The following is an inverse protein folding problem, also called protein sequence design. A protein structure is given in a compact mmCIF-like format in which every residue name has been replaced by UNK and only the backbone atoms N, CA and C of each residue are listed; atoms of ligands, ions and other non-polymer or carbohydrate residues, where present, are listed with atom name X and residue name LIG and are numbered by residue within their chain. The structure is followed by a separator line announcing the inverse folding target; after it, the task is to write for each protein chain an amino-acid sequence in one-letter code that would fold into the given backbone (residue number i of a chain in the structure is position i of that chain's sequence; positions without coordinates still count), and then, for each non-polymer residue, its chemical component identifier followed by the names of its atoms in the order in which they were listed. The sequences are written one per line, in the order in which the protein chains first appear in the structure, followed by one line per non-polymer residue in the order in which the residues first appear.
data_IF_895446051201
#
_entry.id   IF_895446051201
#
_cell.length_a   1.000
_cell.length_b   1.000
_cell.length_c   1.000
_cell.angle_alpha   90.00
_cell.angle_beta   90.00
_cell.angle_gamma   90.00
#
_symmetry.space_group_name_H-M   'P 1'
#
loop_
_entity.id
_entity.type
_entity.pdbx_description
1 polymer ?
#
# COMPACT_ATOMS: atom_id res chain seq x y z
N UNK A 1 -16.66 -3.73 20.66
CA UNK A 1 -15.56 -2.78 20.16
C UNK A 1 -15.92 -3.18 18.81
N UNK A 2 -16.58 -2.25 18.09
CA UNK A 2 -17.03 -2.47 16.46
C UNK A 2 -15.61 -2.65 15.79
N UNK A 3 -15.36 -3.77 14.74
CA UNK A 3 -14.01 -3.63 13.72
C UNK A 3 -13.92 -2.52 12.66
N UNK A 4 -13.06 -1.08 13.50
CA UNK A 4 -12.81 -0.24 12.81
C UNK A 4 -12.71 -0.61 11.37
N UNK A 5 -11.96 -1.06 10.66
CA UNK A 5 -11.64 -1.58 9.45
C UNK A 5 -12.84 -1.50 8.68
N UNK A 6 -14.23 -2.01 9.53
CA UNK A 6 -15.69 -1.84 8.47
C UNK A 6 -16.26 -1.09 8.91
N UNK A 7 -16.50 -0.23 9.74
CA UNK A 7 -16.75 1.65 9.78
C UNK A 7 -16.54 2.19 8.84
N UNK A 8 -15.65 2.87 8.12
CA UNK A 8 -14.58 3.89 7.79
C UNK A 8 -14.23 3.51 5.99
N UNK A 9 -14.99 4.26 5.07
CA UNK A 9 -14.31 4.78 3.78
C UNK A 9 -13.31 5.22 3.68
N UNK A 10 -12.21 5.03 3.60
CA UNK A 10 -11.08 5.78 3.04
C UNK A 10 -10.46 5.86 1.97
N UNK A 11 -9.80 7.26 1.26
CA UNK A 11 -9.56 7.59 0.22
C UNK A 11 -8.41 8.08 0.48
N UNK A 12 -7.13 7.65 0.53
CA UNK A 12 -5.76 8.03 0.75
C UNK A 12 -5.10 8.29 -0.90
N UNK A 13 -5.01 9.71 -1.00
CA UNK A 13 -3.71 9.76 -1.87
C UNK A 13 -2.75 9.73 -1.32
N UNK A 14 -1.59 8.84 -1.48
CA UNK A 14 -0.17 8.49 -1.19
C UNK A 14 0.88 8.70 -2.30
N UNK A 15 1.68 10.06 -1.94
CA UNK A 15 2.90 10.42 -3.20
C UNK A 15 4.26 10.19 -2.29
N UNK A 16 5.01 9.56 -3.16
CA UNK A 16 6.35 8.90 -2.20
C UNK A 16 6.97 9.43 -3.82
N UNK A 17 8.57 9.81 -2.81
CA UNK A 17 9.81 10.09 -3.69
C UNK A 17 11.03 9.00 -3.14
N UNK A 18 11.71 8.51 -4.25
CA UNK A 18 12.64 7.65 -3.72
C UNK A 18 13.75 8.24 -5.01
N UNK A 19 14.64 8.49 -4.44
CA UNK A 19 15.95 8.79 -5.18
C UNK A 19 17.15 7.32 -5.53
N UNK A 20 17.85 7.91 -5.67
CA UNK A 20 19.40 6.91 -5.75
C UNK A 20 19.15 5.56 -6.82
N UNK A 21 18.48 5.72 -7.96
CA UNK A 21 18.00 4.45 -9.01
C UNK A 21 19.16 4.51 -9.89
N UNK A 22 19.61 2.92 -10.37
CA UNK A 22 20.81 2.51 -11.02
C UNK A 22 22.30 3.36 -11.20
N UNK A 23 23.12 3.30 -12.30
CA UNK A 23 23.77 4.36 -12.41
C UNK A 23 24.14 5.86 -12.17
N UNK A 24 22.75 6.39 -12.60
CA UNK A 24 22.61 7.32 -12.97
C UNK A 24 22.21 8.43 -11.80
N UNK A 25 21.62 7.73 -10.75
CA UNK A 25 21.49 8.28 -9.50
C UNK A 25 19.77 9.18 -9.80
N UNK A 26 19.19 7.93 -10.13
CA UNK A 26 17.54 8.40 -10.74
C UNK A 26 16.53 8.19 -9.56
N UNK A 27 15.44 9.24 -10.18
CA UNK A 27 14.84 9.42 -8.95
C UNK A 27 13.07 8.90 -9.97
N UNK A 28 12.73 8.46 -8.71
CA UNK A 28 11.13 8.08 -9.07
C UNK A 28 9.73 9.13 -7.76
N UNK A 29 8.99 9.30 -8.40
CA UNK A 29 8.31 9.70 -7.45
C UNK A 29 6.70 9.31 -8.34
N UNK A 30 5.72 9.21 -7.09
CA UNK A 30 4.95 8.11 -7.43
C UNK A 30 3.37 8.74 -6.29
N UNK A 31 2.10 8.44 -7.17
CA UNK A 31 1.10 8.77 -6.37
C UNK A 31 0.20 7.27 -6.17
N UNK A 32 -0.15 6.72 -5.08
CA UNK A 32 -1.06 5.48 -4.71
C UNK A 32 -2.59 5.95 -4.28
N UNK A 33 -3.40 6.06 -5.31
CA UNK A 33 -4.88 5.83 -4.87
C UNK A 33 -4.80 5.01 -4.34
N UNK A 34 -5.80 5.00 -3.01
CA UNK A 34 -6.07 3.45 -2.65
C UNK A 34 -7.19 3.50 -1.69
N UNK A 35 -8.02 3.73 -2.42
CA UNK A 35 -9.95 3.54 -1.83
C UNK A 35 -9.91 2.46 -1.08
N UNK A 36 -10.56 2.04 0.36
CA UNK A 36 -10.55 1.39 0.76
C UNK A 36 -12.33 1.46 1.24
N UNK A 37 -13.27 0.72 0.76
CA UNK A 37 -14.49 0.31 1.10
C UNK A 37 -15.03 -0.52 1.69
N UNK A 38 -15.51 -0.77 2.75
CA UNK A 38 -16.46 -1.92 3.53
C UNK A 38 -17.60 -2.16 3.02
N UNK A 39 -18.31 -3.41 2.64
CA UNK A 39 -19.30 -3.33 2.79
C UNK A 39 -20.05 -4.50 3.47
N UNK A 40 -20.68 -3.90 3.79
CA UNK A 40 -21.73 -5.36 4.86
C UNK A 40 -21.92 -6.73 4.01
N UNK A 41 -21.95 -7.99 4.29
CA UNK A 41 -22.78 -9.15 3.36
C UNK A 41 -23.00 -9.94 4.53
N UNK A 42 -24.25 -9.77 4.69
CA UNK A 42 -25.65 -10.33 5.53
C UNK A 42 -25.19 -10.20 7.21
N UNK A 43 -25.01 -11.38 8.39
CA UNK A 43 -24.98 -10.51 9.49
C UNK A 43 -23.74 -10.29 9.93
N UNK A 44 -22.95 -10.95 9.58
CA UNK A 44 -21.79 -11.17 10.53
C UNK A 44 -20.43 -11.40 9.66
N UNK A 45 -20.72 -10.67 8.71
CA UNK A 45 -19.12 -10.35 7.74
C UNK A 45 -19.00 -9.24 6.83
N UNK A 46 -18.22 -8.71 6.77
CA UNK A 46 -17.97 -7.52 5.44
C UNK A 46 -17.20 -7.97 4.55
N UNK A 47 -16.75 -7.49 3.46
CA UNK A 47 -16.32 -7.62 1.99
C UNK A 47 -15.50 -5.87 2.03
N UNK A 48 -14.16 -6.23 2.65
CA UNK A 48 -13.41 -5.26 2.77
C UNK A 48 -12.59 -5.58 1.15
N UNK A 49 -12.93 -4.00 0.17
CA UNK A 49 -12.40 -3.67 -1.31
C UNK A 49 -11.04 -2.80 -0.75
N UNK A 50 -10.31 -3.02 -1.36
CA UNK A 50 -9.11 -2.44 -1.35
C UNK A 50 -8.10 -2.07 -2.69
N UNK A 51 -8.63 -0.88 -3.66
CA UNK A 51 -7.26 -0.92 -4.94
C UNK A 51 -6.60 -0.15 -4.58
N UNK A 52 -5.30 -0.13 -5.19
CA UNK A 52 -4.40 0.38 -5.37
C UNK A 52 -4.29 1.39 -6.84
N UNK A 53 -4.34 2.05 -7.40
CA UNK A 53 -3.89 2.51 -8.36
C UNK A 53 -2.83 3.85 -8.43
N UNK A 54 -1.66 3.20 -9.19
CA UNK A 54 -0.46 3.72 -9.13
C UNK A 54 -0.38 4.62 -10.22
N UNK A 55 -0.16 6.20 -10.02
CA UNK A 55 0.55 7.04 -10.80
C UNK A 55 2.12 7.15 -11.00
N UNK A 56 2.47 7.06 -11.52
CA UNK A 56 4.29 6.87 -11.21
C UNK A 56 5.25 7.75 -12.33
N UNK A 57 5.86 8.82 -11.92
CA UNK A 57 6.93 9.15 -12.61
C UNK A 57 8.18 8.61 -12.50
N UNK A 58 9.03 8.66 -13.09
CA UNK A 58 10.64 8.46 -13.17
C UNK A 58 11.30 8.46 -13.93
N UNK A 59 12.43 8.44 -13.76
CA UNK A 59 13.62 9.49 -14.95
C UNK A 59 15.17 9.46 -14.19
N UNK A 60 16.09 9.66 -15.04
CA UNK A 60 17.27 9.67 -15.34
C UNK A 60 17.91 8.33 -14.46
N UNK A 61 17.23 6.75 -14.69
CA UNK A 61 17.61 5.67 -14.30
C UNK A 61 19.27 5.45 -14.82
N UNK A 62 19.33 5.82 -16.15
CA UNK A 62 20.35 5.79 -17.26
C UNK A 62 20.74 7.14 -17.75
N UNK A 63 21.81 6.89 -17.81
CA UNK A 63 22.72 8.56 -18.15
C UNK A 63 21.89 8.63 -19.72
N UNK A 64 21.16 9.70 -19.77
CA UNK A 64 20.46 10.07 -21.17
C UNK A 64 19.09 9.10 -21.10
N UNK A 65 18.80 9.26 -20.21
CA UNK A 65 17.22 8.74 -20.13
C UNK A 65 16.16 9.89 -19.77
N UNK A 66 15.10 9.56 -20.58
CA UNK A 66 13.88 10.78 -20.62
C UNK A 66 12.93 10.12 -19.47
N UNK A 67 12.88 11.29 -18.66
CA UNK A 67 11.45 11.40 -17.44
C UNK A 67 10.50 10.68 -18.42
N UNK A 68 9.62 8.94 -17.73
CA UNK A 68 8.24 8.70 -18.12
C UNK A 68 6.84 8.82 -17.14
N UNK A 69 6.08 9.37 -17.45
CA UNK A 69 5.31 9.76 -16.38
C UNK A 69 4.17 8.64 -17.47
N UNK A 70 3.33 8.01 -16.25
CA UNK A 70 2.09 6.70 -16.69
C UNK A 70 1.57 6.06 -15.61
N UNK A 71 0.51 5.19 -15.72
CA UNK A 71 0.05 4.94 -15.05
C UNK A 71 0.78 3.14 -14.31
N UNK A 72 0.52 2.47 -13.10
CA UNK A 72 1.17 1.63 -13.03
C UNK A 72 0.02 0.23 -13.12
N UNK A 73 0.13 -1.37 -12.78
CA UNK A 73 -0.50 -1.62 -12.98
C UNK A 73 -1.83 -1.64 -11.50
N UNK A 74 -2.62 -2.16 -11.94
CA UNK A 74 -4.08 -1.60 -11.01
C UNK A 74 -3.55 -2.83 -9.76
N UNK A 75 -4.27 -2.95 -8.43
CA UNK A 75 -3.96 -4.04 -7.42
C UNK A 75 -4.92 -3.95 -7.17
N UNK A 76 -6.23 -4.57 -6.95
CA UNK A 76 -7.13 -5.05 -6.48
C UNK A 76 -7.43 -6.22 -5.41
N UNK A 77 -7.89 -6.14 -4.23
CA UNK A 77 -7.53 -6.77 -3.14
C UNK A 77 -9.48 -6.81 -2.48
N UNK A 78 -9.36 -8.01 -2.00
CA UNK A 78 -10.84 -8.11 -1.46
C UNK A 78 -10.37 -8.99 -0.51
N UNK A 79 -10.96 -8.45 1.25
CA UNK A 79 -10.69 -9.31 2.48
C UNK A 79 -11.85 -9.24 3.11
N UNK A 80 -12.54 -10.42 3.08
CA UNK A 80 -13.75 -10.95 3.96
C UNK A 80 -13.09 -10.92 5.02
N UNK A 81 -13.63 -10.49 5.95
CA UNK A 81 -13.64 -10.21 7.51
C UNK A 81 -14.92 -10.22 8.56
N UNK A 82 -14.84 -10.70 9.45
CA UNK A 82 -15.81 -11.14 10.64
C UNK A 82 -16.25 -9.18 10.94
N UNK A 83 -17.29 -9.56 11.00
CA UNK A 83 -18.10 -7.91 11.84
C UNK A 83 -17.29 -7.70 13.07
N UNK A 84 -17.31 -8.63 13.89
CA UNK A 84 -16.52 -8.60 15.38
C UNK A 84 -15.50 -8.89 15.61
N UNK A 85 -14.61 -8.11 16.36
CA UNK A 85 -13.51 -8.98 16.65
C UNK A 85 -13.16 -10.12 17.28
N UNK A 86 -12.47 -11.08 17.24
CA UNK A 86 -12.06 -12.43 18.21
C UNK A 86 -12.27 -12.01 19.64
N UNK A 87 -12.23 -13.02 20.60
CA UNK A 87 -12.75 -12.62 22.04
C UNK A 87 -11.32 -11.75 22.73
N UNK A 88 -9.98 -12.18 21.53
CA UNK A 88 -8.39 -11.19 22.07
C UNK A 88 -8.51 -10.07 21.59
N UNK A 89 -9.35 -9.44 20.82
CA UNK A 89 -9.61 -8.32 20.00
C UNK A 89 -8.63 -8.34 18.87
N UNK A 90 -8.45 -9.35 18.22
CA UNK A 90 -8.10 -9.28 16.71
C UNK A 90 -8.87 -9.06 15.80
N UNK A 91 -8.66 -8.29 14.57
CA UNK A 91 -9.41 -7.98 14.05
C UNK A 91 -8.56 -8.75 12.43
N UNK A 92 -9.06 -9.48 11.58
CA UNK A 92 -8.83 -10.14 10.10
C UNK A 92 -9.28 -10.32 9.37
N UNK A 93 -8.86 -10.61 8.29
CA UNK A 93 -9.25 -10.60 6.82
C UNK A 93 -8.82 -11.28 5.93
N UNK A 94 -8.89 -12.39 5.12
CA UNK A 94 -8.45 -12.88 3.81
C UNK A 94 -9.02 -13.13 2.44
N UNK A 95 -8.49 -12.67 1.46
CA UNK A 95 -9.40 -13.04 0.43
C UNK A 95 -8.50 -13.13 -1.33
N UNK A 96 -8.66 -12.72 -2.41
CA UNK A 96 -8.20 -12.70 -3.31
C UNK A 96 -8.06 -11.57 -3.39
N UNK A 97 -6.53 -11.11 -4.40
CA UNK A 97 -5.86 -10.20 -4.84
C UNK A 97 -5.44 -10.38 -6.54
N UNK A 98 -6.01 -9.57 -7.04
CA UNK A 98 -5.60 -9.60 -8.65
C UNK A 98 -4.65 -8.52 -8.97
N UNK A 99 -4.29 -8.41 -10.06
CA UNK A 99 -3.63 -7.29 -10.65
C UNK A 99 -4.09 -7.05 -11.84
N UNK A 100 -4.00 -6.12 -12.78
CA UNK A 100 -4.96 -5.88 -13.92
C UNK A 100 -3.34 -5.17 -14.77
N UNK A 101 -3.75 -5.30 -16.34
CA UNK A 101 -2.59 -4.90 -16.54
C UNK A 101 -2.78 -3.42 -17.16
N UNK A 102 -2.98 -2.39 -16.10
CA UNK A 102 -3.14 -1.33 -16.77
C UNK A 102 -2.20 -0.29 -17.00
N UNK A 103 -0.61 -0.77 -16.51
CA UNK A 103 0.30 -0.28 -17.00
C UNK A 103 0.57 0.37 -18.23
N UNK A 104 1.01 1.57 -18.53
CA UNK A 104 1.27 2.81 -19.82
C UNK A 104 2.78 2.92 -19.87
N UNK A 105 3.33 3.62 -20.99
CA UNK A 105 4.31 3.98 -21.53
C UNK A 105 5.49 3.44 -19.95
N UNK A 106 5.23 1.64 -20.78
CA UNK A 106 6.76 0.93 -20.12
C UNK A 106 6.80 1.67 -18.90
N UNK A 107 5.77 1.87 -17.56
CA UNK A 107 6.18 2.03 -16.38
C UNK A 107 6.30 0.64 -15.91
N UNK A 108 5.92 -0.36 -15.49
CA UNK A 108 5.49 -1.40 -15.54
C UNK A 108 5.15 -2.44 -16.86
N UNK A 109 5.77 -3.81 -16.61
CA UNK A 109 5.18 -5.02 -17.36
C UNK A 109 3.99 -5.26 -17.35
N UNK A 110 3.26 -5.12 -18.39
CA UNK A 110 1.56 -5.61 -18.56
C UNK A 110 0.93 -6.62 -17.84
N UNK A 111 0.76 -6.86 -17.17
CA UNK A 111 1.01 -8.64 -16.43
C UNK A 111 -0.54 -8.71 -15.83
N UNK A 112 -1.85 -9.32 -15.92
CA UNK A 112 -2.43 -10.01 -15.23
C UNK A 112 -1.53 -11.04 -14.28
N UNK A 113 -2.53 -10.64 -12.93
CA UNK A 113 -2.02 -11.23 -11.77
C UNK A 113 -3.21 -11.86 -11.12
N UNK A 114 -2.76 -12.68 -10.05
CA UNK A 114 -3.96 -13.33 -9.20
C UNK A 114 -3.14 -13.78 -7.77
N UNK A 115 -4.21 -13.69 -6.78
CA UNK A 115 -2.96 -14.22 -5.60
C UNK A 115 -3.97 -14.62 -4.60
N UNK A 116 -3.54 -14.04 -3.25
CA UNK A 116 -4.38 -14.07 -2.05
C UNK A 116 -3.77 -13.22 -1.14
N UNK A 117 -4.51 -12.70 -0.51
CA UNK A 117 -4.25 -11.52 0.31
C UNK A 117 -4.72 -11.60 1.95
N UNK A 118 -4.42 -10.87 2.92
CA UNK A 118 -4.52 -11.14 4.58
C UNK A 118 -4.31 -10.16 5.22
N UNK A 119 -4.96 -9.59 6.24
CA UNK A 119 -4.77 -8.85 7.49
C UNK A 119 -4.80 -9.53 8.61
N UNK A 120 -4.38 -8.76 9.55
CA UNK A 120 -4.61 -8.96 11.12
C UNK A 120 -3.94 -8.04 11.56
N UNK A 121 -4.85 -7.76 12.73
CA UNK A 121 -4.36 -6.36 13.49
C UNK A 121 -4.98 -6.57 14.87
N UNK A 122 -4.23 -5.68 15.51
CA UNK A 122 -5.02 -5.44 17.18
C UNK A 122 -5.14 -4.43 17.37
N UNK A 123 -5.86 -3.65 17.95
CA UNK A 123 -6.14 -1.87 18.77
C UNK A 123 -6.16 -1.88 19.79
N UNK A 124 -5.96 -1.34 20.41
CA UNK A 124 -5.65 -0.97 22.52
C UNK A 124 -5.29 0.31 22.34
N UNK A 125 -6.41 1.00 23.57
CA UNK A 125 -5.50 2.37 24.26
C UNK A 125 -4.56 3.10 23.06
N UNK A 126 -5.19 3.62 21.60
CA UNK A 126 -4.84 4.36 21.00
C UNK A 126 -3.43 3.28 19.95
N UNK A 127 -3.13 2.82 20.71
CA UNK A 127 -2.25 1.77 19.77
C UNK A 127 -2.96 0.77 18.73
N UNK A 128 -2.15 0.54 17.59
CA UNK A 128 -2.44 -0.35 16.39
C UNK A 128 -1.52 -1.03 15.89
N UNK A 129 -1.76 -2.00 15.80
CA UNK A 129 -0.43 -3.36 15.79
C UNK A 129 -1.20 -4.22 14.63
N UNK A 130 -0.36 -4.43 13.60
CA UNK A 130 -0.58 -5.81 12.68
C UNK A 130 0.60 -5.86 11.48
N UNK A 131 -0.25 -6.31 10.79
CA UNK A 131 0.51 -7.08 9.61
C UNK A 131 -0.65 -7.27 8.45
N UNK A 132 -0.03 -6.63 7.09
CA UNK A 132 -1.14 -7.10 5.92
C UNK A 132 0.34 -8.07 5.10
N UNK A 133 -0.45 -8.95 4.32
CA UNK A 133 0.52 -9.66 3.43
C UNK A 133 -0.32 -10.22 2.29
N UNK A 134 0.49 -10.08 1.16
CA UNK A 134 -0.06 -10.72 -0.30
C UNK A 134 0.77 -11.34 -0.96
N UNK A 135 0.47 -12.24 -1.84
CA UNK A 135 1.09 -13.03 -2.57
C UNK A 135 0.66 -12.96 -4.00
N UNK A 136 1.23 -12.38 -5.16
CA UNK A 136 0.56 -12.05 -6.02
C UNK A 136 1.62 -13.05 -7.50
N UNK A 137 0.79 -14.32 -8.33
CA UNK A 137 1.50 -14.71 -9.45
C UNK A 137 1.07 -13.76 -10.78
N UNK A 138 1.48 -14.19 -11.96
CA UNK A 138 1.41 -14.02 -13.40
C UNK A 138 0.90 -15.01 -13.39
N UNK A 139 -0.64 -15.00 -14.32
CA UNK A 139 -1.61 -15.45 -14.63
C UNK A 139 -1.56 -15.61 -16.49
N UNK A 140 -0.81 -14.47 -16.60
CA UNK A 140 -0.92 -14.04 -18.46
C UNK A 140 -0.03 -13.27 -19.11
N UNK A 141 0.52 -13.21 -20.55
CA UNK A 141 1.23 -12.18 -20.79
C UNK A 141 2.52 -12.65 -20.81
N UNK A 142 3.05 -13.73 -19.49
CA UNK A 142 4.47 -14.58 -19.56
C UNK A 142 5.14 -14.60 -20.58
N UNK A 143 5.24 -15.17 -21.49
CA UNK A 143 5.52 -15.12 -23.06
C UNK A 143 6.27 -13.57 -23.57
N UNK A 144 5.84 -12.49 -22.94
CA UNK A 144 6.07 -11.46 -23.53
C UNK A 144 7.19 -10.45 -22.28
N UNK A 145 6.35 -10.99 -21.09
CA UNK A 145 7.31 -9.97 -19.94
C UNK A 145 8.18 -11.29 -18.91
N UNK A 146 7.45 -12.55 -19.09
CA UNK A 146 8.70 -13.48 -17.98
C UNK A 146 7.08 -13.83 -17.05
N UNK A 147 7.77 -14.46 -16.15
CA UNK A 147 6.93 -14.79 -15.06
C UNK A 147 7.21 -13.56 -13.96
N UNK A 148 5.90 -13.62 -13.13
CA UNK A 148 6.36 -12.75 -11.90
C UNK A 148 5.62 -13.53 -10.98
N UNK A 149 6.11 -13.72 -9.65
CA UNK A 149 5.87 -14.27 -8.54
C UNK A 149 6.68 -13.63 -7.47
N UNK A 150 5.41 -13.00 -6.88
CA UNK A 150 6.01 -11.48 -5.37
C UNK A 150 5.17 -11.80 -4.27
N UNK A 151 5.98 -11.90 -3.21
CA UNK A 151 4.81 -11.46 -1.92
C UNK A 151 5.27 -10.12 -1.10
N UNK A 152 4.43 -9.29 -0.86
CA UNK A 152 4.20 -8.27 -0.28
C UNK A 152 3.90 -8.29 1.00
N UNK A 153 4.87 -7.31 2.05
CA UNK A 153 5.07 -7.93 3.29
C UNK A 153 4.93 -6.37 4.21
N UNK A 154 3.53 -5.98 5.02
CA UNK A 154 3.51 -4.67 5.88
C UNK A 154 3.46 -5.11 6.83
N UNK A 155 4.48 -5.45 8.25
CA UNK A 155 3.87 -5.02 9.39
C UNK A 155 4.07 -3.40 9.58
N UNK A 156 2.74 -3.34 10.33
CA UNK A 156 2.89 -1.44 10.64
C UNK A 156 2.77 -1.45 12.53
N UNK A 157 3.18 -0.60 13.07
CA UNK A 157 2.93 -0.18 14.18
C UNK A 157 2.08 1.38 14.21
N UNK A 158 1.34 1.96 14.74
CA UNK A 158 1.04 3.11 15.14
C UNK A 158 0.22 3.51 16.37
N UNK A 159 0.43 4.93 16.55
CA UNK A 159 0.05 5.27 17.60
C UNK A 159 -0.50 6.82 17.67
N UNK A 160 -2.10 6.59 17.96
CA UNK A 160 -3.08 8.06 17.65
C UNK A 160 -3.31 8.41 18.85
N UNK A 161 -3.02 9.35 19.43
CA UNK A 161 -3.33 10.30 20.39
C UNK A 161 -4.61 10.89 20.60
N UNK A 162 -4.99 11.29 21.80
CA UNK A 162 -6.39 11.91 21.91
C UNK A 162 -6.90 13.07 21.19
N UNK A 163 -5.55 13.32 21.08
CA UNK A 163 -5.88 14.89 19.64
C UNK A 163 -6.30 14.58 17.98
N UNK A 164 -6.10 13.20 18.03
CA UNK A 164 -5.75 12.83 16.56
C UNK A 164 -4.65 13.33 15.86
N UNK A 165 -3.84 13.09 16.39
CA UNK A 165 -1.90 12.70 16.08
C UNK A 165 -2.11 11.44 15.83
N UNK A 166 -1.38 11.26 14.79
CA UNK A 166 -0.63 9.68 14.74
C UNK A 166 0.28 10.09 14.31
N UNK A 167 1.10 8.84 14.96
CA UNK A 167 2.89 8.53 14.77
C UNK A 167 2.46 6.93 13.97
N UNK A 168 3.41 6.66 13.31
CA UNK A 168 3.61 5.00 12.59
C UNK A 168 4.67 5.07 12.21
N UNK A 169 5.10 3.70 12.57
CA UNK A 169 5.99 2.84 11.98
C UNK A 169 5.70 1.60 10.52
N UNK A 170 5.86 1.53 9.97
CA UNK A 170 5.92 0.27 8.48
C UNK A 170 6.34 -0.24 7.79
N UNK A 171 7.14 -1.07 7.34
CA UNK A 171 7.43 -1.75 6.14
C UNK A 171 6.73 -1.77 5.02
N UNK A 172 6.98 -1.59 4.02
CA UNK A 172 6.10 -2.16 2.67
C UNK A 172 7.06 -3.20 1.96
N UNK A 173 7.69 -3.97 2.41
CA UNK A 173 8.84 -5.26 1.90
C UNK A 173 8.09 -6.04 0.99
N UNK A 174 8.83 -6.76 -0.21
CA UNK A 174 8.80 -7.00 -1.31
C UNK A 174 9.77 -8.15 -1.43
N UNK A 175 9.47 -9.43 -1.61
CA UNK A 175 9.82 -10.51 -2.25
C UNK A 175 9.56 -10.64 -3.68
N UNK A 176 10.76 -10.98 -4.70
CA UNK A 176 10.23 -11.23 -5.72
C UNK A 176 10.94 -12.20 -5.81
N UNK A 177 10.01 -13.77 -5.76
CA UNK A 177 10.59 -14.97 -5.91
C UNK A 177 11.43 -15.38 -7.29
N UNK A 178 11.50 -15.29 -8.36
CA UNK A 178 11.76 -15.03 -9.52
C UNK A 178 13.37 -14.44 -9.40
N UNK A 179 13.42 -13.11 -9.28
CA UNK A 179 14.66 -12.82 -9.16
C UNK A 179 15.78 -13.13 -7.80
N UNK A 180 14.99 -13.61 -6.73
CA UNK A 180 15.43 -13.89 -5.27
C UNK A 180 15.92 -12.17 -5.17
N UNK A 181 15.23 -11.66 -4.94
CA UNK A 181 15.79 -10.32 -4.38
C UNK A 181 14.43 -9.35 -3.60
N UNK A 182 14.76 -8.93 -2.07
CA UNK A 182 14.41 -7.95 -1.55
C UNK A 182 13.98 -6.45 -1.67
N UNK A 183 13.21 -5.61 -1.43
CA UNK A 183 12.94 -4.28 -1.18
C UNK A 183 12.60 -4.02 -0.28
N UNK A 184 13.23 -3.33 0.74
CA UNK A 184 12.78 -3.29 2.35
C UNK A 184 12.89 -1.83 2.01
N UNK A 185 12.16 -0.77 2.34
CA UNK A 185 11.80 0.15 2.84
C UNK A 185 10.92 0.59 4.05
N UNK A 186 11.83 0.96 4.90
CA UNK A 186 11.32 1.61 6.35
C UNK A 186 10.41 2.97 6.51
N UNK A 187 9.30 3.07 6.71
CA UNK A 187 8.91 4.19 6.78
C UNK A 187 8.32 4.81 7.76
N UNK A 188 8.65 6.20 8.24
CA UNK A 188 8.48 6.70 9.79
C UNK A 188 6.92 7.68 9.35
N UNK A 189 6.42 8.04 9.91
CA UNK A 189 5.15 8.73 9.23
C UNK A 189 4.38 9.69 10.84
N UNK A 190 3.94 11.04 10.73
CA UNK A 190 3.16 11.79 11.72
C UNK A 190 1.78 12.25 11.08
N UNK A 191 0.93 12.12 11.19
CA UNK A 191 -0.30 12.22 10.77
C UNK A 191 -1.29 13.25 11.47
N UNK A 192 -2.00 13.75 11.24
CA UNK A 192 -2.75 14.75 12.09
C UNK A 192 -4.52 14.49 10.93
N UNK A 193 -5.29 14.33 11.82
CA UNK A 193 -6.99 14.64 11.29
C UNK A 193 -7.33 16.07 11.58
N UNK A 194 -7.73 16.59 10.76
CA UNK A 194 -8.07 18.16 10.38
C UNK A 194 -9.50 17.67 9.84
N UNK A 195 -10.58 18.96 10.28
CA UNK A 195 -12.02 19.10 9.62
C UNK A 195 -11.45 20.05 8.08
N UNK A 196 -11.94 19.64 7.00
CA UNK A 196 -12.11 20.49 5.57
C UNK A 196 -13.71 20.42 5.11
N UNK A 197 -13.84 21.74 5.78
CA UNK A 197 -15.88 21.52 5.20
C UNK A 197 -16.75 20.81 5.50
N UNK A 198 -16.07 20.39 7.17
CA UNK A 198 -16.67 19.55 8.10
C UNK A 198 -16.54 17.86 8.23
N UNK A 199 -15.80 17.36 6.88
CA UNK A 199 -15.62 16.35 6.60
C UNK A 199 -13.85 16.09 7.63
N UNK A 200 -13.47 14.87 7.77
CA UNK A 200 -12.52 14.93 8.49
C UNK A 200 -11.49 14.37 7.51
N UNK A 201 -10.13 14.59 7.35
CA UNK A 201 -9.20 14.74 6.82
C UNK A 201 -8.34 14.16 7.25
N UNK A 202 -6.77 13.13 6.81
CA UNK A 202 -6.27 13.26 7.33
C UNK A 202 -4.77 13.52 6.67
N UNK A 203 -3.98 14.13 6.90
CA UNK A 203 -2.42 14.51 6.17
C UNK A 203 -1.38 14.37 7.28
N UNK A 204 -0.78 13.68 6.27
CA UNK A 204 0.57 12.63 6.97
C UNK A 204 1.80 13.03 5.89
N UNK A 205 2.75 13.26 6.83
CA UNK A 205 3.85 13.38 6.53
C UNK A 205 4.94 12.45 6.98
N UNK A 206 6.26 12.20 6.24
CA UNK A 206 6.97 10.59 6.87
C UNK A 206 8.19 11.10 5.90
N UNK A 207 9.61 9.82 6.16
CA UNK A 207 10.36 9.69 5.98
C UNK A 207 10.73 8.30 5.49
N UNK A 208 11.19 8.00 4.26
CA UNK A 208 11.45 6.64 3.98
C UNK A 208 12.89 6.15 3.66
N UNK A 209 13.23 5.09 4.40
CA UNK A 209 14.72 4.40 3.97
C UNK A 209 14.25 2.91 3.60
N UNK A 210 15.27 3.24 2.74
CA UNK A 210 15.54 2.00 1.67
C UNK A 210 16.67 0.75 2.64
N UNK A 211 16.45 0.12 3.58
CA UNK A 211 17.37 -1.09 4.05
C UNK A 211 17.64 -2.30 3.20
N UNK A 212 16.62 -2.30 2.01
CA UNK A 212 17.19 -3.52 1.11
C UNK A 212 16.52 -3.13 -0.09
N UNK A 213 17.24 -3.61 -1.01
CA UNK A 213 17.07 -2.87 -2.27
C UNK A 213 17.77 -4.06 -3.84
N UNK A 214 17.13 -4.38 -5.04
CA UNK A 214 17.49 -4.72 -5.79
C UNK A 214 18.22 -3.55 -6.39
N UNK A 215 19.56 -4.74 -7.36
CA UNK A 215 20.19 -3.63 -8.09
C UNK A 215 20.11 -2.83 -8.92
N UNK A 216 20.10 -1.44 -8.97
CA UNK A 216 19.75 -0.65 -9.50
C UNK A 216 18.23 0.30 -8.62
N UNK A 217 17.88 -0.64 -7.98
CA UNK A 217 16.85 0.30 -7.26
C UNK A 217 16.82 1.28 -6.28
N UNK A 218 16.35 1.84 -5.76
CA UNK A 218 15.93 3.10 -4.69
C UNK A 218 16.82 2.95 -3.73
N UNK A 219 18.01 3.91 -3.28
CA UNK A 219 19.04 3.94 -2.06
C UNK A 219 18.84 4.60 -1.31
N UNK A 220 19.20 4.72 -0.10
CA UNK A 220 19.09 5.89 0.73
C UNK A 220 17.72 6.28 1.52
N UNK A 221 17.66 7.72 1.52
CA UNK A 221 16.11 8.02 1.76
C UNK A 221 15.26 8.79 1.03
N UNK A 222 13.82 8.62 1.01
CA UNK A 222 13.06 8.93 0.14
C UNK A 222 11.90 9.90 1.19
N UNK A 223 10.66 10.26 0.39
CA UNK A 223 9.98 11.05 1.18
C UNK A 223 8.62 10.70 1.21
N UNK A 224 7.82 10.79 1.63
CA UNK A 224 5.94 10.20 2.11
C UNK A 224 5.50 11.45 2.64
N UNK A 225 4.20 11.69 1.56
CA UNK A 225 2.93 12.32 1.92
C UNK A 225 1.91 11.78 1.73
N UNK A 226 0.76 12.00 2.32
CA UNK A 226 -0.77 11.32 1.94
C UNK A 226 -1.65 12.28 2.73
N UNK A 227 -2.80 12.73 1.84
CA UNK A 227 -4.04 13.41 2.15
C UNK A 227 -4.86 12.35 2.29
N UNK A 228 -5.65 11.92 3.01
CA UNK A 228 -6.74 10.78 3.52
C UNK A 228 -7.70 11.53 3.48
N UNK A 229 -8.96 11.08 2.79
CA UNK A 229 -10.54 11.51 2.95
C UNK A 229 -11.00 10.04 3.68
N UNK A 230 -11.68 10.62 4.70
CA UNK A 230 -12.43 9.86 5.63
C UNK A 230 -13.89 10.14 5.35
N UNK A 231 -14.99 8.68 5.11
CA UNK A 231 -15.57 8.97 5.18
C UNK A 231 -17.07 7.77 5.88
N UNK A 232 -17.19 8.33 7.31
CA UNK A 232 -17.90 7.62 8.56
C UNK A 232 -19.32 7.11 8.01
N UNK A 233 -19.07 5.89 7.77
CA UNK A 233 -20.50 5.07 7.68
C UNK A 233 -21.24 5.52 8.79
N UNK A 234 -22.43 6.25 8.65
CA UNK A 234 -24.02 6.57 9.60
C UNK A 234 -24.24 5.13 10.06
#
# INVERSE_FOLDING_TARGET
MSNSISSLISVPFQYNYDDGFGDGGGQQSYINIQPVIPFSIGANWNLISRTILPVVNKGDFFPGDDSRTGLGNITQSFFFSPKDPTKNGLIWGVGPALQFPTATNDIAPNQWGAGITGVVLKQTNGWTVGMLANHVWSIGNEDTYGESSKTFLQPFVGYTTKRATSFGINTEAQYDWVAEEWSVPINLTVGQIIKVGGKPVQLTGGVRYWADSPPGGPQDWGARLAVTYLFPKG
#
